data_IF_533216839359
#
_entry.id   IF_533216839359
#
_cell.length_a   1.000
_cell.length_b   1.000
_cell.length_c   1.000
_cell.angle_alpha   90.00
_cell.angle_beta   90.00
_cell.angle_gamma   90.00
#
_symmetry.space_group_name_H-M   'P 1'
#
loop_
_entity.id
_entity.type
_entity.pdbx_description
1 polymer ?
#
# COMPACT_ATOMS: atom_id res chain seq x y z
N UNK A 1 50.19 -38.02 -60.04
CA UNK A 1 49.58 -38.50 -58.49
C UNK A 1 49.36 -37.34 -57.64
N UNK A 2 48.35 -36.64 -57.12
CA UNK A 2 48.43 -35.88 -55.93
C UNK A 2 49.40 -36.01 -55.18
N UNK A 3 50.16 -35.39 -53.84
CA UNK A 3 49.63 -33.99 -54.34
C UNK A 3 49.95 -32.98 -52.81
N UNK A 4 50.88 -33.17 -51.92
CA UNK A 4 50.94 -32.37 -50.12
C UNK A 4 50.83 -31.04 -50.33
N UNK A 5 49.82 -30.72 -49.70
CA UNK A 5 50.50 -28.95 -49.02
C UNK A 5 49.58 -28.77 -47.93
N UNK A 6 50.02 -28.04 -46.86
CA UNK A 6 49.88 -27.46 -45.54
C UNK A 6 49.65 -26.11 -46.41
N UNK A 7 48.69 -24.93 -45.33
CA UNK A 7 49.19 -24.22 -44.96
C UNK A 7 48.08 -23.30 -44.28
N UNK A 8 48.51 -22.15 -43.83
CA UNK A 8 47.84 -21.14 -42.65
C UNK A 8 47.11 -20.11 -43.24
N UNK A 9 45.89 -19.63 -42.45
CA UNK A 9 45.93 -18.51 -41.47
C UNK A 9 44.99 -17.58 -42.57
N UNK A 10 43.95 -16.72 -41.56
CA UNK A 10 43.48 -15.05 -41.81
C UNK A 10 42.72 -14.42 -40.62
N UNK A 11 43.52 -13.63 -40.41
CA UNK A 11 42.51 -12.77 -39.36
C UNK A 11 41.95 -11.68 -40.23
N UNK A 12 40.50 -11.35 -39.73
CA UNK A 12 40.34 -9.89 -39.80
C UNK A 12 39.05 -9.78 -39.50
N UNK A 13 39.43 -8.44 -39.02
CA UNK A 13 38.05 -7.52 -38.27
C UNK A 13 37.17 -6.91 -39.18
N UNK A 14 36.14 -6.99 -38.93
CA UNK A 14 35.30 -5.38 -39.87
C UNK A 14 33.63 -5.54 -38.84
N UNK A 15 32.71 -4.68 -38.43
CA UNK A 15 31.59 -4.08 -38.69
C UNK A 15 30.29 -4.70 -37.96
N UNK A 16 29.50 -4.10 -37.22
CA UNK A 16 28.77 -3.84 -36.96
C UNK A 16 27.26 -3.80 -38.17
N UNK A 17 26.05 -3.84 -37.98
CA UNK A 17 25.21 -3.27 -37.86
C UNK A 17 24.18 -3.55 -36.92
N UNK A 18 23.80 -2.31 -35.95
CA UNK A 18 22.55 -2.22 -35.33
C UNK A 18 21.25 -2.00 -36.21
N UNK A 19 20.66 -3.01 -36.56
CA UNK A 19 19.10 -3.43 -36.10
C UNK A 19 18.09 -3.26 -35.51
N UNK A 20 17.80 -1.60 -35.92
CA UNK A 20 16.59 -1.61 -35.24
C UNK A 20 15.51 -1.85 -35.83
N UNK A 21 14.69 -2.22 -35.10
CA UNK A 21 13.06 -3.62 -35.90
C UNK A 21 11.70 -2.48 -34.67
N UNK A 22 10.98 -1.87 -35.11
CA UNK A 22 9.76 -0.93 -34.77
C UNK A 22 8.59 -2.19 -34.31
N UNK A 23 8.37 -2.63 -33.41
CA UNK A 23 6.73 -3.09 -33.09
C UNK A 23 6.03 -2.20 -33.22
N UNK A 24 4.75 -1.98 -33.73
CA UNK A 24 3.61 -1.26 -33.76
C UNK A 24 2.54 -1.89 -32.89
N UNK A 25 2.41 -1.43 -32.08
CA UNK A 25 1.20 -1.86 -30.98
C UNK A 25 -0.57 -1.42 -31.35
N UNK A 26 -1.29 -1.49 -31.81
CA UNK A 26 -2.61 -1.11 -32.06
C UNK A 26 -2.95 -1.32 -30.92
N UNK A 27 -3.71 -0.42 -30.27
CA UNK A 27 -4.53 -0.27 -29.15
C UNK A 27 -6.07 -0.31 -30.20
N UNK A 28 -6.33 -1.28 -29.98
CA UNK A 28 -7.97 -1.90 -30.18
C UNK A 28 -8.89 -1.15 -28.75
N UNK A 29 -9.20 -0.27 -29.40
CA UNK A 29 -10.55 0.72 -28.17
C UNK A 29 -11.67 0.11 -28.36
N UNK A 30 -12.16 -1.42 -27.15
CA UNK A 30 -13.51 -1.86 -26.87
C UNK A 30 -14.41 -0.37 -26.79
N UNK A 31 -15.27 -0.70 -26.97
CA UNK A 31 -16.58 0.21 -26.59
C UNK A 31 -17.62 -0.15 -26.56
N UNK A 32 -17.67 -0.23 -24.74
CA UNK A 32 -18.80 -1.49 -23.99
C UNK A 32 -20.15 0.28 -24.02
N UNK A 33 -20.98 0.31 -24.33
CA UNK A 33 -22.12 0.78 -24.47
C UNK A 33 -22.95 0.13 -23.17
N UNK A 34 -23.54 1.32 -22.63
CA UNK A 34 -24.60 1.46 -21.40
C UNK A 34 -25.73 0.86 -21.53
N UNK A 35 -26.35 -0.38 -21.64
CA UNK A 35 -27.63 -0.21 -21.71
C UNK A 35 -28.79 0.34 -20.59
N UNK A 36 -29.49 0.77 -21.03
CA UNK A 36 -30.49 1.59 -20.35
C UNK A 36 -31.71 1.06 -19.74
N UNK A 37 -31.76 1.00 -18.73
CA UNK A 37 -32.79 0.79 -17.60
C UNK A 37 -33.47 1.32 -17.45
N UNK A 38 -35.00 1.22 -17.89
CA UNK A 38 -36.39 1.76 -18.36
C UNK A 38 -37.00 1.95 -16.71
N UNK A 39 -37.45 3.14 -15.93
CA UNK A 39 -37.84 3.37 -15.45
C UNK A 39 -39.43 3.43 -15.13
N UNK A 40 -39.77 2.73 -14.85
CA UNK A 40 -41.08 2.67 -14.64
C UNK A 40 -42.00 3.51 -13.58
N UNK A 41 -42.77 4.38 -14.01
CA UNK A 41 -43.30 5.20 -13.43
C UNK A 41 -44.71 4.70 -11.86
N UNK A 42 -44.48 5.21 -11.35
CA UNK A 42 -45.69 5.11 -10.03
C UNK A 42 -46.22 6.67 -9.59
N UNK A 43 -46.89 7.21 -10.07
CA UNK A 43 -47.74 8.73 -9.73
C UNK A 43 -48.46 8.33 -8.41
N UNK A 44 -48.29 9.03 -7.30
CA UNK A 44 -49.29 9.30 -6.25
C UNK A 44 -49.21 11.15 -6.19
N UNK A 45 -51.03 11.66 -6.06
CA UNK A 45 -50.71 12.90 -6.57
C UNK A 45 -51.49 12.83 -5.15
N UNK A 46 -50.89 13.93 -4.22
CA UNK A 46 -52.21 14.66 -3.01
C UNK A 46 -51.94 16.01 -3.47
N UNK A 47 -52.68 16.86 -3.11
CA UNK A 47 -52.82 17.95 -3.22
C UNK A 47 -52.92 18.69 -1.79
N UNK A 48 -51.96 19.63 -1.88
CA UNK A 48 -51.71 20.84 -0.46
C UNK A 48 -51.15 22.32 -1.06
N UNK A 49 -52.08 23.38 -0.78
CA UNK A 49 -51.80 24.57 -0.87
C UNK A 49 -50.54 24.83 0.13
N UNK A 50 -49.99 26.09 -0.59
CA UNK A 50 -49.04 26.99 0.05
C UNK A 50 -47.67 27.85 -0.86
N UNK A 51 -48.03 29.38 -0.82
CA UNK A 51 -47.55 30.20 -1.70
C UNK A 51 -46.32 30.13 -1.65
N UNK A 52 -45.67 30.87 -3.26
CA UNK A 52 -45.09 31.67 -3.69
C UNK A 52 -43.32 31.47 -3.24
N UNK A 53 -42.36 31.44 -4.00
CA UNK A 53 -41.34 32.78 -4.47
C UNK A 53 -40.44 31.37 -5.69
N UNK A 54 -40.29 31.78 -7.01
CA UNK A 54 -39.44 32.33 -8.01
C UNK A 54 -38.43 31.71 -7.84
N UNK A 55 -38.14 30.27 -8.45
CA UNK A 55 -36.95 30.01 -8.71
C UNK A 55 -36.45 30.39 -10.37
N UNK A 56 -35.20 30.97 -10.58
CA UNK A 56 -34.68 31.12 -11.93
C UNK A 56 -34.09 29.89 -12.59
N UNK A 57 -33.89 29.60 -13.75
CA UNK A 57 -32.96 28.64 -14.45
C UNK A 57 -31.37 28.85 -14.85
N UNK A 58 -30.84 27.83 -14.59
CA UNK A 58 -30.14 26.75 -15.57
C UNK A 58 -29.46 26.12 -15.69
N UNK A 59 -29.72 24.96 -16.03
CA UNK A 59 -28.87 23.97 -17.04
C UNK A 59 -27.67 24.57 -16.99
N UNK A 60 -26.54 23.19 -16.86
CA UNK A 60 -26.64 21.84 -17.86
C UNK A 60 -25.40 21.26 -17.10
N UNK A 61 -25.00 20.09 -16.60
CA UNK A 61 -24.10 18.94 -17.34
C UNK A 61 -22.18 18.99 -17.30
N UNK A 62 -21.74 17.79 -16.58
CA UNK A 62 -20.17 17.83 -17.56
C UNK A 62 -19.47 16.84 -16.45
N UNK A 63 -19.84 15.87 -17.14
CA UNK A 63 -19.09 14.56 -16.63
C UNK A 63 -17.51 14.64 -15.94
N UNK A 64 -17.43 13.43 -15.13
CA UNK A 64 -15.92 12.66 -15.32
C UNK A 64 -15.11 13.13 -14.14
N UNK A 65 -14.90 12.19 -12.79
CA UNK A 65 -13.47 11.35 -12.82
C UNK A 65 -13.07 11.53 -10.95
N UNK A 66 -12.80 10.66 -10.86
CA UNK A 66 -12.45 10.22 -9.74
C UNK A 66 -11.28 10.15 -8.85
N UNK A 67 -11.37 11.23 -9.16
CA UNK A 67 -9.55 11.48 -8.47
C UNK A 67 -9.67 11.75 -6.65
N UNK A 68 -9.36 11.32 -5.98
CA UNK A 68 -9.45 11.44 -4.62
C UNK A 68 -8.39 12.44 -4.00
N UNK A 69 -8.46 13.98 -4.12
CA UNK A 69 -7.69 14.57 -3.81
C UNK A 69 -7.94 15.17 -2.45
N UNK A 70 -7.33 15.04 -1.61
CA UNK A 70 -7.92 15.38 -0.58
C UNK A 70 -8.31 16.85 0.41
N UNK A 71 -8.88 17.22 0.81
CA UNK A 71 -9.26 18.78 0.91
C UNK A 71 -7.93 19.19 0.84
N UNK A 72 -7.97 20.51 0.32
CA UNK A 72 -6.57 21.37 0.39
C UNK A 72 -7.06 22.06 1.28
N UNK A 73 -7.45 21.86 2.94
CA UNK A 73 -7.40 22.99 3.89
C UNK A 73 -6.53 24.31 4.13
N UNK A 74 -7.27 25.16 4.20
CA UNK A 74 -6.39 26.51 4.36
C UNK A 74 -5.69 26.50 5.47
N UNK A 75 -4.21 26.01 5.63
CA UNK A 75 -4.06 25.78 7.53
C UNK A 75 -2.73 27.43 7.26
N UNK A 76 -2.60 27.62 8.72
CA UNK A 76 -1.33 28.58 8.59
C UNK A 76 -0.17 27.93 7.91
N UNK A 77 0.63 28.37 7.67
CA UNK A 77 2.18 28.49 7.49
C UNK A 77 2.49 27.16 7.73
N UNK A 78 2.60 26.08 7.49
CA UNK A 78 3.32 24.96 7.66
C UNK A 78 4.61 24.60 8.23
N UNK A 79 4.69 25.23 9.81
CA UNK A 79 5.98 25.53 10.57
C UNK A 79 6.83 23.64 10.16
N UNK A 80 7.91 24.61 10.00
CA UNK A 80 8.99 23.15 9.87
C UNK A 80 10.29 23.71 10.87
N UNK A 81 10.18 22.96 11.67
CA UNK A 81 11.50 23.00 12.82
C UNK A 81 12.62 22.43 12.21
N UNK A 82 13.72 22.78 12.76
CA UNK A 82 14.82 22.37 12.18
C UNK A 82 16.11 22.08 12.96
N UNK A 83 16.25 21.14 13.51
CA UNK A 83 17.38 20.35 14.25
C UNK A 83 18.55 19.99 13.54
N UNK A 84 19.75 20.49 13.15
CA UNK A 84 20.71 19.76 12.63
C UNK A 84 20.69 19.48 11.37
N UNK A 85 20.31 18.05 11.40
CA UNK A 85 20.15 17.46 9.90
C UNK A 85 18.83 16.93 9.61
N UNK A 86 18.18 17.31 10.52
CA UNK A 86 16.65 16.31 10.94
C UNK A 86 15.55 17.80 11.01
N UNK A 87 14.43 17.81 10.35
CA UNK A 87 12.79 18.76 10.36
C UNK A 87 12.07 17.90 10.38
N UNK A 88 11.30 18.81 11.43
CA UNK A 88 9.86 18.11 12.00
C UNK A 88 9.13 19.30 11.68
N UNK A 89 7.67 18.89 11.03
CA UNK A 89 6.73 19.53 10.60
C UNK A 89 5.38 19.09 11.24
N UNK A 90 4.72 19.80 12.18
CA UNK A 90 3.82 19.72 13.17
C UNK A 90 2.27 20.52 12.46
N UNK A 91 1.31 19.27 12.30
CA UNK A 91 0.16 19.31 11.68
C UNK A 91 -1.04 19.55 12.35
N UNK A 92 -1.62 20.75 12.61
CA UNK A 92 -2.94 20.84 13.60
C UNK A 92 -4.35 20.52 13.39
N UNK A 93 -4.83 19.16 12.93
CA UNK A 93 -5.96 18.60 11.99
C UNK A 93 -7.16 19.23 12.38
N UNK A 94 -7.59 19.12 13.61
CA UNK A 94 -9.25 18.86 14.63
C UNK A 94 -9.40 20.89 14.80
N UNK A 95 -7.67 21.43 14.40
CA UNK A 95 -7.69 22.96 15.05
C UNK A 95 -7.98 22.97 16.41
N UNK A 96 -7.66 22.27 17.35
CA UNK A 96 -7.65 22.35 18.85
C UNK A 96 -6.26 23.28 19.62
N UNK A 97 -5.44 23.43 18.81
CA UNK A 97 -3.68 24.12 18.89
C UNK A 97 -3.08 22.93 19.26
N UNK A 98 -3.31 21.79 19.30
CA UNK A 98 -2.21 20.89 19.88
C UNK A 98 -2.00 19.95 18.17
N UNK A 99 -0.51 19.50 17.70
CA UNK A 99 -0.72 18.77 16.57
C UNK A 99 -1.54 17.31 16.66
N UNK A 100 -2.01 17.13 15.30
CA UNK A 100 -2.02 15.83 15.50
C UNK A 100 -1.72 14.70 14.56
N UNK A 101 -0.79 15.28 13.65
CA UNK A 101 0.55 14.58 13.07
C UNK A 101 1.21 15.36 12.55
N UNK A 102 2.42 14.22 12.90
CA UNK A 102 3.97 15.04 12.97
C UNK A 102 4.99 14.47 12.09
N UNK A 103 5.34 14.99 11.18
CA UNK A 103 6.17 14.76 9.76
C UNK A 103 7.71 14.63 9.85
N UNK A 104 8.31 13.89 10.33
CA UNK A 104 10.17 13.98 10.39
C UNK A 104 10.85 13.66 9.52
N UNK A 105 11.74 14.77 8.75
CA UNK A 105 12.30 14.76 7.31
C UNK A 105 13.79 14.77 8.02
N UNK A 106 14.73 13.82 6.73
CA UNK A 106 16.00 13.85 7.22
C UNK A 106 16.32 15.40 6.15
N UNK A 107 17.45 15.89 6.40
CA UNK A 107 18.06 17.08 5.49
C UNK A 107 19.13 16.42 4.39
N UNK A 108 18.91 16.29 3.15
CA UNK A 108 19.70 15.47 2.78
C UNK A 108 20.73 16.80 1.78
N UNK A 109 22.51 16.38 1.80
CA UNK A 109 22.95 17.65 0.88
C UNK A 109 23.42 18.57 1.23
N UNK A 110 24.05 19.49 1.03
CA UNK A 110 24.99 20.64 1.73
C UNK A 110 23.62 21.67 2.25
N UNK A 111 23.58 21.65 3.73
CA UNK A 111 22.75 22.63 4.59
C UNK A 111 23.63 23.37 4.95
N UNK A 112 25.04 23.97 4.76
CA UNK A 112 25.37 25.35 4.40
C UNK A 112 25.01 26.76 3.98
N UNK A 113 24.85 27.51 4.43
CA UNK A 113 23.99 28.67 4.59
C UNK A 113 22.87 28.73 3.79
N UNK A 114 21.77 27.18 3.14
CA UNK A 114 20.65 27.48 2.68
C UNK A 114 19.41 27.28 4.27
N UNK A 115 18.55 27.86 3.52
CA UNK A 115 17.63 27.62 4.28
C UNK A 115 16.75 26.16 4.12
N UNK A 116 16.19 25.77 4.87
CA UNK A 116 15.18 24.26 5.45
C UNK A 116 14.55 24.29 4.33
N UNK A 117 13.88 25.23 3.57
CA UNK A 117 12.89 25.07 2.80
C UNK A 117 13.28 24.54 1.50
N UNK A 118 14.54 25.14 0.98
CA UNK A 118 15.38 24.83 -0.11
C UNK A 118 16.03 23.56 -0.08
N UNK A 119 16.47 22.85 1.15
CA UNK A 119 16.88 21.14 1.13
C UNK A 119 16.57 20.80 0.94
N UNK A 120 17.13 19.28 -0.21
CA UNK A 120 16.67 18.37 -0.71
C UNK A 120 15.65 17.72 0.96
N UNK A 121 14.45 17.21 1.09
CA UNK A 121 13.95 16.38 2.44
C UNK A 121 13.52 14.96 1.92
N UNK A 122 13.88 14.20 3.08
CA UNK A 122 13.53 12.66 2.60
C UNK A 122 12.98 12.74 3.90
N UNK A 123 11.77 12.20 3.90
CA UNK A 123 10.64 11.67 4.97
C UNK A 123 10.91 10.48 5.38
N UNK A 124 11.27 10.23 6.69
CA UNK A 124 11.86 9.29 7.30
C UNK A 124 10.54 8.54 8.40
N UNK A 125 9.60 9.23 9.27
CA UNK A 125 8.72 9.12 10.09
C UNK A 125 7.87 9.84 9.81
N UNK A 126 6.32 9.44 9.87
CA UNK A 126 4.98 9.64 10.06
C UNK A 126 4.13 9.30 11.40
N UNK A 127 4.17 10.06 12.25
CA UNK A 127 3.18 10.07 13.44
C UNK A 127 1.81 10.52 13.29
N UNK A 128 0.73 9.92 13.83
CA UNK A 128 -0.65 10.41 13.57
C UNK A 128 -1.27 9.59 15.14
N UNK A 129 -1.98 10.71 15.47
CA UNK A 129 -3.18 10.62 16.26
C UNK A 129 -4.38 10.91 16.11
N UNK A 130 -5.17 9.73 15.47
CA UNK A 130 -6.01 9.56 15.05
C UNK A 130 -7.31 9.62 15.60
N UNK A 131 -7.75 9.63 16.72
CA UNK A 131 -8.53 9.74 17.89
C UNK A 131 -8.55 11.46 18.53
N UNK A 132 -7.83 11.66 18.62
CA UNK A 132 -6.97 13.30 19.40
C UNK A 132 -6.79 13.20 20.72
N UNK A 133 -6.91 12.16 21.22
CA UNK A 133 -6.64 11.53 23.07
C UNK A 133 -4.85 12.48 23.37
N UNK A 134 -4.09 12.61 21.92
CA UNK A 134 -2.74 12.90 22.22
C UNK A 134 -1.84 12.32 22.31
N UNK A 135 -2.44 11.02 22.62
CA UNK A 135 -0.87 9.75 21.82
C UNK A 135 -1.55 9.67 20.81
N UNK A 136 -0.10 8.72 20.09
CA UNK A 136 0.01 8.21 18.58
C UNK A 136 -0.33 7.26 18.57
N UNK A 137 -1.56 7.16 17.62
CA UNK A 137 -2.04 5.91 17.52
C UNK A 137 -1.20 5.31 15.83
N UNK A 138 -0.85 5.75 14.91
CA UNK A 138 0.04 5.54 14.05
C UNK A 138 1.70 5.65 13.58
N UNK A 139 1.94 5.04 13.26
CA UNK A 139 3.36 5.39 13.07
C UNK A 139 4.06 4.60 11.88
N UNK A 140 4.28 5.65 10.93
CA UNK A 140 4.98 4.65 9.26
C UNK A 140 5.98 5.83 9.05
N UNK A 141 6.97 4.33 8.52
CA UNK A 141 8.34 4.50 8.43
C UNK A 141 9.03 4.28 6.72
N UNK A 142 9.73 5.50 6.58
CA UNK A 142 9.87 5.21 5.09
C UNK A 142 11.51 5.42 4.84
N UNK A 143 11.84 4.91 3.83
CA UNK A 143 13.30 5.18 3.08
C UNK A 143 13.62 5.65 1.95
N UNK A 144 14.40 5.76 1.50
CA UNK A 144 14.50 5.92 -0.01
C UNK A 144 15.28 7.32 -0.53
N UNK A 145 15.40 7.91 -1.08
CA UNK A 145 16.13 9.43 -1.46
C UNK A 145 14.83 10.60 -1.49
N UNK A 146 15.22 11.67 -1.59
CA UNK A 146 14.18 12.88 -0.95
C UNK A 146 13.42 13.05 -2.38
N UNK A 147 11.67 12.62 -1.97
CA UNK A 147 10.57 12.74 -2.86
C UNK A 147 10.50 11.45 -3.64
N UNK A 148 11.58 10.36 -3.39
CA UNK A 148 11.19 8.65 -4.03
C UNK A 148 10.99 8.10 -2.81
N UNK A 149 10.43 8.47 -1.53
CA UNK A 149 10.73 7.67 -0.32
C UNK A 149 9.33 6.60 -0.62
N UNK A 150 10.13 4.99 0.35
CA UNK A 150 9.25 3.89 0.33
C UNK A 150 8.67 3.52 1.46
N UNK A 151 7.28 3.43 2.01
CA UNK A 151 6.87 3.19 3.32
C UNK A 151 7.55 1.69 3.27
N UNK A 152 8.13 1.23 4.59
CA UNK A 152 8.87 0.29 4.74
C UNK A 152 8.40 -0.28 5.94
N UNK A 153 7.40 0.35 6.78
CA UNK A 153 6.70 -0.13 8.11
C UNK A 153 5.77 0.77 8.67
N UNK A 154 4.53 0.15 9.07
CA UNK A 154 3.40 1.02 9.61
C UNK A 154 3.04 0.28 10.89
N UNK A 155 2.97 1.17 12.06
CA UNK A 155 2.48 0.22 13.20
C UNK A 155 1.00 1.36 13.27
N UNK A 156 0.46 0.82 14.35
CA UNK A 156 -0.86 0.81 14.95
C UNK A 156 -1.02 0.52 16.18
N UNK A 157 -1.84 0.79 17.14
CA UNK A 157 -2.32 1.13 18.05
C UNK A 157 -4.05 1.28 17.81
N UNK A 158 -4.55 0.07 17.77
CA UNK A 158 -6.07 -0.36 17.16
C UNK A 158 -7.29 -0.46 18.35
N UNK A 159 -6.79 0.03 19.55
CA UNK A 159 -7.92 -0.10 20.85
C UNK A 159 -7.64 1.41 21.82
N UNK A 160 -6.35 2.19 20.75
CA UNK A 160 -6.10 3.74 21.96
C UNK A 160 -5.65 2.97 22.99
N UNK A 161 -5.14 2.31 23.68
CA UNK A 161 -4.65 1.88 24.88
C UNK A 161 -2.96 2.57 25.24
N UNK A 162 -2.33 2.68 23.82
CA UNK A 162 -0.95 3.28 23.86
C UNK A 162 0.02 2.07 23.11
N UNK A 163 -0.55 0.99 23.06
CA UNK A 163 0.17 -0.34 22.67
C UNK A 163 0.58 -0.42 20.90
N UNK A 164 0.83 -0.84 20.75
CA UNK A 164 1.63 -1.30 19.02
C UNK A 164 0.04 -2.41 19.03
N UNK A 165 -0.59 -2.70 18.31
CA UNK A 165 -1.53 -3.77 18.11
C UNK A 165 -1.18 -4.14 16.73
N UNK A 166 -1.11 -3.55 15.74
CA UNK A 166 -0.53 -3.90 14.66
C UNK A 166 0.45 -3.75 13.84
N UNK A 167 1.69 -4.28 13.55
CA UNK A 167 3.00 -4.09 12.39
C UNK A 167 2.87 -4.59 11.34
N UNK A 168 2.92 -3.14 10.09
CA UNK A 168 2.52 -4.29 8.51
C UNK A 168 4.11 -3.81 7.88
N UNK A 169 5.27 -4.59 7.47
CA UNK A 169 6.04 -4.68 6.97
C UNK A 169 6.24 -4.84 5.60
N UNK A 170 7.25 -3.81 4.46
CA UNK A 170 6.26 -3.63 3.18
C UNK A 170 8.26 -4.32 2.38
N UNK A 171 8.04 -4.89 1.17
CA UNK A 171 9.21 -5.33 0.98
C UNK A 171 8.65 -4.72 -0.53
N UNK A 172 9.76 -4.05 -1.52
CA UNK A 172 9.39 -3.50 -2.56
C UNK A 172 8.23 -2.99 -2.95
N UNK A 173 7.34 -2.14 -2.24
CA UNK A 173 6.53 -1.44 -2.10
C UNK A 173 4.64 -2.36 -1.92
N UNK A 174 5.39 -3.36 -1.61
CA UNK A 174 3.86 -4.36 -1.16
C UNK A 174 4.19 -4.97 0.69
N UNK A 175 2.93 -5.20 1.18
CA UNK A 175 3.04 -5.67 2.18
C UNK A 175 3.75 -6.93 2.20
N UNK A 176 4.73 -7.70 3.30
CA UNK A 176 5.12 -9.26 3.01
C UNK A 176 4.79 -9.84 4.52
N UNK A 177 4.72 -8.94 5.50
CA UNK A 177 4.29 -9.53 6.65
C UNK A 177 3.54 -8.86 7.08
N UNK A 178 2.47 -9.08 8.39
CA UNK A 178 1.71 -8.66 9.21
C UNK A 178 1.65 -9.09 10.23
N UNK A 179 1.73 -8.28 11.88
CA UNK A 179 1.78 -9.11 12.98
C UNK A 179 0.86 -8.66 13.44
N UNK A 180 0.42 -9.14 14.20
CA UNK A 180 -1.18 -8.64 15.00
C UNK A 180 -0.98 -9.22 16.66
N UNK A 181 -1.56 -8.01 17.30
CA UNK A 181 -1.85 -8.99 18.66
C UNK A 181 -3.64 -8.55 18.48
N UNK A 182 -4.24 -9.72 18.96
CA UNK A 182 -5.91 -9.33 18.64
C UNK A 182 -6.66 -9.58 20.33
N UNK A 183 -5.39 -10.11 20.88
CA UNK A 183 -5.60 -10.35 22.63
C UNK A 183 -5.09 -8.72 22.93
N UNK A 184 -5.00 -7.66 22.33
CA UNK A 184 -4.50 -6.41 23.19
C UNK A 184 -3.52 -6.68 24.66
N UNK A 185 -2.83 -7.61 24.94
CA UNK A 185 -2.12 -7.50 25.73
C UNK A 185 -0.67 -6.90 25.70
N UNK A 186 -0.33 -6.43 24.64
CA UNK A 186 1.28 -6.38 24.06
C UNK A 186 1.85 -7.36 23.34
N UNK A 187 1.65 -8.26 23.05
CA UNK A 187 2.05 -9.98 22.37
C UNK A 187 1.55 -10.11 21.21
N UNK A 188 2.17 -10.38 20.29
CA UNK A 188 1.14 -10.74 18.56
C UNK A 188 0.95 -12.23 18.76
N UNK A 189 -0.21 -12.20 18.68
CA UNK A 189 -0.78 -13.81 18.66
C UNK A 189 -0.87 -14.47 17.24
N UNK A 190 -0.71 -13.66 16.24
CA UNK A 190 -1.27 -13.58 14.69
C UNK A 190 0.09 -13.04 13.79
N UNK A 191 0.44 -13.86 13.22
CA UNK A 191 1.64 -13.69 11.71
C UNK A 191 0.96 -13.66 10.73
N UNK A 192 0.78 -12.57 9.43
CA UNK A 192 0.23 -13.01 8.09
C UNK A 192 1.33 -12.90 6.89
N UNK A 193 1.76 -13.97 6.38
CA UNK A 193 2.67 -13.78 5.19
C UNK A 193 2.29 -13.31 3.85
N UNK A 194 2.29 -12.74 2.95
CA UNK A 194 2.35 -12.42 1.69
C UNK A 194 3.26 -12.48 0.73
N UNK A 195 2.77 -12.41 -0.42
CA UNK A 195 3.94 -12.95 -1.66
C UNK A 195 3.48 -12.46 -2.58
N UNK A 196 3.79 -11.90 -3.56
CA UNK A 196 3.15 -11.55 -5.20
C UNK A 196 3.54 -12.67 -6.03
N UNK A 197 2.14 -12.34 -6.33
CA UNK A 197 2.23 -13.65 -7.44
C UNK A 197 1.64 -13.54 -8.35
N UNK A 198 1.34 -13.75 -9.42
CA UNK A 198 0.72 -13.68 -10.77
C UNK A 198 -0.91 -14.36 -10.77
N UNK A 199 -2.17 -13.37 -11.04
CA UNK A 199 -3.25 -14.14 -11.12
C UNK A 199 -3.24 -14.61 -12.71
N UNK A 200 -4.45 -15.02 -12.91
CA UNK A 200 -4.86 -16.08 -14.43
C UNK A 200 -5.00 -15.18 -15.53
N UNK A 201 -5.25 -13.52 -15.08
CA UNK A 201 -4.82 -12.51 -16.59
C UNK A 201 -3.51 -12.09 -16.37
N UNK A 202 -2.54 -12.45 -15.63
CA UNK A 202 -1.14 -12.21 -15.45
C UNK A 202 -0.84 -11.01 -14.77
N UNK A 203 -1.59 -10.75 -13.94
CA UNK A 203 -1.19 -9.41 -13.26
C UNK A 203 -0.29 -9.57 -11.61
N UNK A 204 -0.18 -9.23 -11.69
CA UNK A 204 0.82 -8.82 -10.31
C UNK A 204 0.00 -8.58 -9.07
N UNK A 205 -0.53 -9.69 -7.54
CA UNK A 205 -1.35 -9.59 -6.99
C UNK A 205 -0.32 -9.96 -5.75
N UNK A 206 -0.79 -9.43 -4.40
CA UNK A 206 -0.38 -9.76 -3.39
C UNK A 206 -1.01 -11.03 -2.84
N UNK A 207 -0.45 -12.25 -2.33
CA UNK A 207 -1.31 -13.22 -1.94
C UNK A 207 -0.63 -13.89 -0.47
N UNK A 208 -2.03 -13.60 0.53
CA UNK A 208 -1.01 -14.04 1.76
C UNK A 208 -1.24 -15.85 1.37
N UNK A 209 -0.22 -16.05 1.65
CA UNK A 209 0.48 -17.33 1.48
C UNK A 209 0.70 -18.61 2.65
N UNK A 210 0.59 -17.62 3.70
CA UNK A 210 0.90 -18.47 5.09
C UNK A 210 0.06 -17.32 6.35
N UNK A 211 -0.64 -18.21 7.59
CA UNK A 211 -0.50 -17.45 8.59
C UNK A 211 -0.81 -18.41 9.72
N UNK A 212 -0.47 -17.46 10.47
CA UNK A 212 0.28 -17.91 11.79
C UNK A 212 -0.37 -17.76 12.80
N UNK A 213 -0.36 -18.12 14.42
CA UNK A 213 -1.42 -18.10 15.40
C UNK A 213 -0.61 -18.51 16.59
N UNK A 214 -0.47 -18.34 17.48
CA UNK A 214 -0.50 -18.42 18.82
C UNK A 214 -1.80 -18.66 19.64
N UNK A 215 -2.72 -19.68 19.41
CA UNK A 215 -3.95 -19.80 20.01
C UNK A 215 -3.62 -19.92 21.87
N UNK A 216 -2.58 -20.60 22.44
CA UNK A 216 -2.44 -20.41 24.14
C UNK A 216 -2.24 -19.31 24.35
N UNK A 217 -1.49 -18.32 24.15
CA UNK A 217 -1.24 -16.99 24.31
C UNK A 217 0.20 -17.34 25.49
N UNK A 218 1.14 -18.53 24.88
CA UNK A 218 2.03 -18.61 25.49
C UNK A 218 3.77 -17.92 24.90
N UNK A 219 3.23 -16.90 23.61
CA UNK A 219 4.35 -16.67 23.42
C UNK A 219 4.95 -17.55 22.13
N UNK A 220 4.32 -18.83 21.65
CA UNK A 220 4.83 -19.94 20.24
C UNK A 220 3.53 -19.68 19.75
N UNK A 221 3.77 -20.22 18.74
CA UNK A 221 2.74 -20.41 17.19
C UNK A 221 2.45 -21.89 17.39
N UNK A 222 1.53 -22.65 17.20
CA UNK A 222 0.79 -23.61 17.54
C UNK A 222 -0.10 -23.89 16.72
N UNK A 223 -0.80 -22.62 15.43
CA UNK A 223 -1.44 -23.20 14.28
C UNK A 223 -0.91 -22.47 13.25
N UNK A 224 -0.98 -22.99 11.97
CA UNK A 224 -0.47 -22.67 10.54
C UNK A 224 -1.37 -22.80 9.57
N UNK A 225 -1.79 -22.20 8.99
CA UNK A 225 -2.69 -22.11 8.06
C UNK A 225 -1.93 -21.61 6.43
N UNK A 226 -1.60 -22.39 5.64
CA UNK A 226 -1.28 -22.28 4.18
C UNK A 226 -2.36 -22.19 2.88
N UNK A 227 -2.04 -21.25 2.38
CA UNK A 227 -2.76 -20.51 1.35
C UNK A 227 -2.11 -21.21 -0.26
N UNK A 228 -3.23 -21.76 -1.07
CA UNK A 228 -2.53 -21.85 -2.32
C UNK A 228 -3.44 -21.12 -3.40
N UNK A 229 -3.29 -20.41 -4.25
CA UNK A 229 -3.86 -19.10 -5.27
C UNK A 229 -5.38 -18.61 -4.78
N UNK A 230 -5.06 -18.12 -3.34
CA UNK A 230 -5.90 -17.70 -2.62
C UNK A 230 -6.22 -18.50 -1.61
N UNK A 231 -6.66 -19.81 -2.03
CA UNK A 231 -7.78 -20.83 -1.20
C UNK A 231 -7.11 -21.38 -0.01
N UNK A 232 -7.59 -21.36 1.11
CA UNK A 232 -6.64 -22.78 2.08
C UNK A 232 -6.97 -23.42 1.86
N UNK A 233 -5.43 -24.66 1.86
CA UNK A 233 -4.78 -25.92 1.29
C UNK A 233 -4.76 -27.29 2.23
N UNK A 234 -4.02 -26.49 3.53
CA UNK A 234 -3.28 -27.15 4.59
C UNK A 234 -3.27 -25.93 5.85
N UNK A 235 -3.83 -27.24 6.78
CA UNK A 235 -3.63 -26.47 8.18
C UNK A 235 -2.91 -27.27 8.62
N UNK A 236 -1.56 -27.07 9.74
CA UNK A 236 -0.92 -27.62 10.52
C UNK A 236 -0.59 -27.14 11.73
N UNK A 237 -1.20 -27.99 13.00
CA UNK A 237 -0.53 -28.01 14.31
C UNK A 237 0.47 -28.19 14.90
N UNK A 238 0.69 -27.55 15.97
CA UNK A 238 1.89 -28.37 16.78
C UNK A 238 1.56 -28.59 17.71
N UNK A 239 1.48 -29.98 18.31
CA UNK A 239 0.87 -30.58 19.86
C UNK A 239 1.82 -31.12 21.09
N UNK A 240 3.14 -31.07 20.54
CA UNK A 240 4.55 -31.20 20.86
C UNK A 240 5.18 -29.77 21.71
N UNK A 241 4.73 -28.53 21.35
CA UNK A 241 5.61 -27.38 22.03
C UNK A 241 6.97 -27.36 21.55
N UNK A 242 7.23 -28.01 20.55
CA UNK A 242 8.79 -27.92 19.47
C UNK A 242 8.95 -26.50 18.70
N UNK A 243 7.80 -26.06 18.35
CA UNK A 243 7.69 -24.67 17.20
C UNK A 243 7.99 -25.35 16.19
N UNK A 244 7.36 -26.40 15.27
CA UNK A 244 6.60 -27.09 14.41
C UNK A 244 5.75 -27.46 14.22
N UNK A 245 4.81 -27.17 13.51
CA UNK A 245 3.43 -28.15 13.53
C UNK A 245 4.05 -29.77 12.73
N UNK A 246 3.04 -30.51 13.58
CA UNK A 246 3.59 -32.04 13.75
C UNK A 246 2.27 -32.62 12.98
N UNK A 247 1.10 -31.87 12.84
CA UNK A 247 -0.09 -32.89 12.72
C UNK A 247 -0.70 -31.85 11.47
N UNK A 248 -0.65 -32.33 10.22
CA UNK A 248 -1.51 -31.70 8.81
C UNK A 248 -2.89 -32.21 8.79
N UNK A 249 -3.59 -31.26 8.53
CA UNK A 249 -4.68 -31.72 7.72
C UNK A 249 -4.97 -30.87 6.65
N UNK A 250 -5.09 -31.70 5.47
CA UNK A 250 -5.05 -30.99 4.08
C UNK A 250 -6.62 -31.23 4.14
N UNK A 251 -6.87 -29.94 3.06
CA UNK A 251 -8.45 -29.55 2.99
C UNK A 251 -8.45 -29.69 1.10
N UNK A 252 -9.17 -30.88 0.57
CA UNK A 252 -9.48 -31.26 -0.60
C UNK A 252 -10.23 -29.63 -0.89
N UNK A 253 -10.15 -29.40 -2.39
CA UNK A 253 -11.01 -28.18 -3.39
C UNK A 253 -12.07 -29.08 -3.67
N UNK A 254 -13.65 -29.32 -2.65
CA UNK A 254 -14.41 -29.14 -2.39
C UNK A 254 -15.28 -28.20 -3.43
N UNK A 255 -14.89 -28.66 -5.08
CA UNK A 255 -15.63 -27.80 -5.65
C UNK A 255 -17.14 -28.12 -5.54
N UNK A 256 -17.46 -26.40 -4.93
CA UNK A 256 -18.75 -26.38 -5.11
C UNK A 256 -20.06 -25.68 -5.83
#
# INVERSE_FOLDING_TARGET
MSGTANYCRATSEIDVPICRAPCPFEVVMSCVTFSRVCFIALSVVILGCGSSAKQTKSNKSGDGASGLAGPAGSGEPVQLEVDGNTAIQRIDVNRDKRPDVYKFYRLVGDTAGKKAEDIPKMLIRKEMDVNFDQKIDIVQYFRGEPGKEVMIREEMDLDFDGRVDTTRRYKKGFVHLVELDLGFDGRVDTWRLYQLTKDEAGRTVNRLIEKRKDTTGDGNVNEWEYYTAGLLTKIGVDTTGDGAPDRFRRLDKKAK
#
